data_IF_058440679087
#
_entry.id   IF_058440679087
#
_cell.length_a   1.000
_cell.length_b   1.000
_cell.length_c   1.000
_cell.angle_alpha   90.00
_cell.angle_beta   90.00
_cell.angle_gamma   90.00
#
_symmetry.space_group_name_H-M   'P 1'
#
loop_
_entity.id
_entity.type
_entity.pdbx_description
1 polymer ?
#
# COMPACT_ATOMS: atom_id res chain seq x y z
N UNK A 1 38.33 -30.38 16.33
CA UNK A 1 36.44 -30.39 15.58
C UNK A 1 36.65 -29.14 15.25
N UNK A 2 35.98 -28.82 14.06
CA UNK A 2 35.46 -27.72 13.15
C UNK A 2 34.27 -27.28 14.17
N UNK A 3 34.84 -25.53 14.11
CA UNK A 3 33.89 -25.26 14.95
C UNK A 3 32.82 -24.66 14.25
N UNK A 4 31.46 -25.08 14.53
CA UNK A 4 30.28 -24.57 13.73
C UNK A 4 29.67 -23.25 14.53
N UNK A 5 29.28 -22.25 13.62
CA UNK A 5 28.59 -21.47 14.66
C UNK A 5 27.20 -21.15 13.56
N UNK A 6 26.20 -20.08 14.34
CA UNK A 6 24.74 -19.73 14.09
C UNK A 6 24.63 -18.51 14.62
N UNK A 7 24.52 -17.42 13.49
CA UNK A 7 24.26 -16.17 14.01
C UNK A 7 22.78 -16.05 13.49
N UNK A 8 22.38 -15.26 14.81
CA UNK A 8 20.77 -15.08 13.92
C UNK A 8 20.30 -13.64 13.53
N UNK A 9 19.81 -12.83 13.37
CA UNK A 9 19.73 -11.39 13.65
C UNK A 9 18.16 -11.47 12.93
N UNK A 10 18.11 -10.23 13.29
CA UNK A 10 16.75 -9.59 13.51
C UNK A 10 17.00 -7.57 12.81
N UNK A 11 16.46 -7.39 11.72
CA UNK A 11 16.41 -6.22 11.15
C UNK A 11 14.83 -5.32 10.78
N UNK A 12 14.72 -4.64 11.60
CA UNK A 12 13.08 -3.82 11.36
C UNK A 12 13.13 -2.25 10.45
N UNK A 13 13.02 -2.11 9.70
CA UNK A 13 13.23 -1.13 8.99
C UNK A 13 11.53 -0.28 8.74
N UNK A 14 11.49 1.30 9.46
CA UNK A 14 10.44 2.12 9.57
C UNK A 14 9.30 1.44 10.52
N UNK A 15 10.61 1.56 11.63
CA UNK A 15 9.95 1.19 13.31
C UNK A 15 8.96 2.06 13.82
N UNK A 16 8.76 3.19 13.37
CA UNK A 16 8.38 4.49 13.99
C UNK A 16 7.06 4.24 13.05
N UNK A 17 6.52 3.87 12.13
CA UNK A 17 5.59 3.94 11.51
C UNK A 17 5.68 5.15 10.77
N UNK A 18 6.48 5.86 10.26
CA UNK A 18 6.78 7.12 9.52
C UNK A 18 6.10 6.73 7.86
N UNK A 19 4.84 7.98 8.06
CA UNK A 19 4.78 8.44 6.29
C UNK A 19 5.15 9.18 5.35
N UNK A 20 5.53 8.11 4.56
CA UNK A 20 6.19 8.85 3.39
C UNK A 20 5.04 9.51 2.32
N UNK A 21 4.79 10.84 2.52
CA UNK A 21 4.06 11.13 1.11
C UNK A 21 4.21 10.48 -0.55
N UNK A 22 3.08 10.29 -0.80
CA UNK A 22 3.01 9.73 -1.91
C UNK A 22 2.24 10.45 -3.21
N UNK A 23 2.65 10.44 -4.20
CA UNK A 23 2.52 11.67 -5.25
C UNK A 23 0.82 11.35 -5.40
N UNK A 24 -0.11 12.31 -5.11
CA UNK A 24 -1.55 12.28 -5.46
C UNK A 24 -1.87 12.22 -6.85
N UNK A 25 -2.58 10.56 -6.32
CA UNK A 25 -2.96 10.22 -8.01
C UNK A 25 -4.69 10.53 -7.87
N UNK A 26 -5.68 10.44 -8.70
CA UNK A 26 -6.89 10.66 -8.81
C UNK A 26 -7.62 9.51 -9.75
N UNK A 27 -8.87 8.80 -8.98
CA UNK A 27 -9.64 8.30 -9.87
C UNK A 27 -11.45 8.83 -9.40
N UNK A 28 -12.06 7.71 -9.98
CA UNK A 28 -13.84 7.86 -9.65
C UNK A 28 -13.64 7.50 -8.74
N UNK A 29 -14.81 7.64 -7.51
CA UNK A 29 -15.34 7.29 -6.25
C UNK A 29 -16.21 6.41 -6.73
N UNK A 30 -16.01 4.92 -5.93
CA UNK A 30 -16.74 3.27 -6.28
C UNK A 30 -18.01 3.60 -5.49
N UNK A 31 -18.73 2.66 -5.83
CA UNK A 31 -20.38 2.75 -5.01
C UNK A 31 -20.11 1.99 -3.53
N UNK A 32 -20.86 1.78 -2.87
CA UNK A 32 -20.64 0.99 -1.78
C UNK A 32 -20.44 -0.04 -1.84
N UNK A 33 -21.01 -1.12 -2.54
CA UNK A 33 -20.98 -2.62 -3.21
C UNK A 33 -19.26 -2.92 -3.97
N UNK A 34 -18.85 -1.68 -4.13
CA UNK A 34 -17.58 -1.72 -5.21
C UNK A 34 -17.86 -2.00 -6.88
N UNK A 35 -19.09 -2.14 -7.38
CA UNK A 35 -19.36 -3.13 -8.80
C UNK A 35 -19.33 -1.89 -9.62
N UNK A 36 -19.63 -0.51 -9.22
CA UNK A 36 -19.50 0.60 -10.28
C UNK A 36 -19.16 1.64 -9.55
N UNK A 37 -19.02 3.04 -10.71
CA UNK A 37 -18.66 4.42 -10.28
C UNK A 37 -19.93 5.20 -8.90
N UNK A 38 -19.85 6.09 -8.62
CA UNK A 38 -20.90 7.26 -8.36
C UNK A 38 -20.67 8.15 -9.55
N UNK A 39 -22.21 8.46 -9.68
CA UNK A 39 -22.05 9.39 -10.55
C UNK A 39 -23.60 10.81 -9.84
N UNK A 40 -23.03 11.70 -10.18
CA UNK A 40 -23.66 13.05 -9.73
C UNK A 40 -25.20 12.73 -10.07
N UNK A 41 -25.78 12.27 -11.21
CA UNK A 41 -27.03 12.32 -12.11
C UNK A 41 -27.49 10.90 -11.67
N UNK A 42 -26.89 9.57 -10.67
CA UNK A 42 -27.26 8.37 -10.89
C UNK A 42 -27.45 7.89 -11.95
N UNK A 43 -26.71 8.22 -13.36
CA UNK A 43 -26.77 7.57 -14.07
C UNK A 43 -25.77 6.18 -14.87
N UNK A 44 -25.32 5.83 -15.80
CA UNK A 44 -24.35 5.33 -15.96
C UNK A 44 -23.14 6.42 -16.43
N UNK A 45 -21.74 6.33 -16.31
CA UNK A 45 -20.85 6.65 -15.99
C UNK A 45 -20.84 7.33 -17.97
N UNK A 46 -20.76 8.78 -18.37
CA UNK A 46 -20.48 9.47 -19.58
C UNK A 46 -19.18 9.30 -20.00
N UNK A 47 -19.25 8.94 -21.21
CA UNK A 47 -18.00 8.80 -21.99
C UNK A 47 -16.69 10.29 -21.86
N UNK A 48 -17.04 10.95 -21.52
CA UNK A 48 -16.46 12.27 -21.07
C UNK A 48 -16.42 12.28 -19.79
N UNK A 49 -17.01 11.51 -18.64
CA UNK A 49 -16.68 11.71 -17.48
C UNK A 49 -16.90 12.22 -16.48
N UNK A 50 -18.33 13.50 -17.12
CA UNK A 50 -18.56 14.69 -16.72
C UNK A 50 -19.67 14.67 -15.81
N UNK A 51 -20.38 13.24 -15.29
CA UNK A 51 -21.28 13.16 -14.19
C UNK A 51 -20.49 12.10 -13.29
N UNK A 52 -18.69 12.38 -13.52
CA UNK A 52 -18.48 10.89 -12.49
C UNK A 52 -17.55 11.81 -11.55
N UNK A 53 -17.96 11.37 -9.85
CA UNK A 53 -17.10 11.85 -8.81
C UNK A 53 -15.66 11.17 -8.50
N UNK A 54 -14.76 12.86 -8.53
CA UNK A 54 -13.39 12.56 -8.57
C UNK A 54 -13.16 12.54 -6.90
N UNK A 55 -11.99 11.59 -6.78
CA UNK A 55 -11.58 11.08 -5.18
C UNK A 55 -10.09 10.93 -5.47
N UNK A 56 -9.14 11.07 -4.71
CA UNK A 56 -7.81 11.06 -4.59
C UNK A 56 -7.52 9.33 -3.87
N UNK A 57 -6.63 8.85 -4.29
CA UNK A 57 -6.50 7.43 -4.31
C UNK A 57 -5.46 7.93 -3.02
N UNK A 58 -5.73 7.16 -1.83
CA UNK A 58 -4.97 6.93 -0.26
C UNK A 58 -4.02 5.51 -0.75
N UNK A 59 -3.02 5.96 -1.03
CA UNK A 59 -1.74 5.28 -1.20
C UNK A 59 -0.41 5.35 -0.07
N UNK A 60 -0.36 5.72 0.88
CA UNK A 60 0.45 6.64 1.65
C UNK A 60 0.15 5.50 3.21
N UNK A 61 -0.22 4.37 2.86
CA UNK A 61 -0.11 3.48 4.15
C UNK A 61 1.29 2.74 4.85
N UNK A 62 1.36 3.36 6.42
CA UNK A 62 2.98 3.40 6.39
C UNK A 62 3.00 1.56 7.14
N UNK A 63 4.06 1.23 6.84
CA UNK A 63 4.14 -0.09 7.35
C UNK A 63 5.61 -0.34 7.88
N UNK A 64 5.71 -1.40 8.84
CA UNK A 64 6.77 -2.04 9.19
C UNK A 64 7.45 -2.75 8.90
N UNK A 65 8.47 -2.98 8.33
CA UNK A 65 9.29 -4.20 7.65
C UNK A 65 9.78 -5.04 8.38
N UNK A 66 9.73 -6.33 9.19
CA UNK A 66 10.81 -6.77 9.63
C UNK A 66 11.85 -7.95 8.20
N UNK A 67 12.79 -8.09 8.87
CA UNK A 67 13.69 -8.94 8.10
C UNK A 67 14.60 -9.74 9.05
N UNK A 68 14.88 -11.20 8.84
CA UNK A 68 15.45 -12.09 9.04
C UNK A 68 16.27 -12.77 8.58
N UNK A 69 17.86 -12.56 9.31
CA UNK A 69 18.71 -13.20 8.71
C UNK A 69 19.32 -14.26 9.64
N UNK A 70 20.11 -15.59 8.83
CA UNK A 70 20.76 -16.53 9.41
C UNK A 70 22.29 -16.60 8.73
N UNK A 71 23.26 -16.93 9.60
CA UNK A 71 24.68 -17.12 8.77
C UNK A 71 24.77 -18.20 9.35
N UNK A 72 25.44 -19.40 8.90
CA UNK A 72 25.93 -20.49 9.13
C UNK A 72 27.56 -20.75 8.94
N UNK A 73 28.45 -20.49 9.27
CA UNK A 73 30.01 -21.07 9.42
C UNK A 73 30.54 -22.28 9.77
N UNK A 74 30.95 -22.96 9.05
CA UNK A 74 31.72 -24.48 9.58
C UNK A 74 33.51 -24.77 9.27
#
# INVERSE_FOLDING_TARGET
>A
MKKTTIDVFLDVTNWYVARNPAIPEYTWQRAADNRTFKTTDGLAIKADGSNAMPTNVKNDEPQVIPTIGVVFEF
#
